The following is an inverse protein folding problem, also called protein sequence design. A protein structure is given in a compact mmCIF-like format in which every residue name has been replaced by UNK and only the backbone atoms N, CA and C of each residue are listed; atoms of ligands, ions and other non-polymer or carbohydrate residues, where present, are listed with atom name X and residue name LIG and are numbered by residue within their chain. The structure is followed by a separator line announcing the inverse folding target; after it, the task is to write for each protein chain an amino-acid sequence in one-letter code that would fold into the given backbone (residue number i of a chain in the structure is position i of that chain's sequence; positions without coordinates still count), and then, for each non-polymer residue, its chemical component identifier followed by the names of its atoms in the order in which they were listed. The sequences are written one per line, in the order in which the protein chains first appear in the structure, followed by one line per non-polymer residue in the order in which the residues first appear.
data_IF_861922285302
#
_entry.id   IF_861922285302
#
_cell.length_a   1.000
_cell.length_b   1.000
_cell.length_c   1.000
_cell.angle_alpha   90.00
_cell.angle_beta   90.00
_cell.angle_gamma   90.00
#
_symmetry.space_group_name_H-M   'P 1'
#
loop_
_entity.id
_entity.type
_entity.pdbx_description
1 polymer ?
#
# COMPACT_ATOMS: atom_id res chain seq x y z
N UNK A 1 -7.11 -1.53 4.05
CA UNK A 1 -8.51 -1.29 3.34
C UNK A 1 -9.72 -0.99 4.25
N UNK A 2 -9.50 -2.66 4.70
CA UNK A 2 -11.17 -2.77 5.62
C UNK A 2 -11.42 -1.56 6.79
N UNK A 3 -11.07 -1.04 7.62
CA UNK A 3 -11.29 -0.11 8.03
C UNK A 3 -11.47 1.42 7.57
N UNK A 4 -11.35 1.15 6.17
CA UNK A 4 -11.53 2.54 5.17
C UNK A 4 -12.73 2.16 4.75
N UNK A 5 -13.44 1.44 4.71
CA UNK A 5 -14.56 0.43 4.04
C UNK A 5 -14.44 0.82 2.63
N UNK A 6 -13.26 0.42 2.26
CA UNK A 6 -12.56 0.59 0.43
C UNK A 6 -12.98 -1.08 0.06
N UNK A 7 -13.33 -1.96 1.15
CA UNK A 7 -12.95 -3.10 0.71
C UNK A 7 -13.90 -4.02 2.07
N UNK A 8 -14.86 -5.06 1.78
CA UNK A 8 -15.39 -5.66 3.04
C UNK A 8 -14.49 -6.43 3.67
N UNK A 9 -14.75 -6.65 4.74
CA UNK A 9 -14.10 -7.77 5.71
C UNK A 9 -14.81 -9.23 5.69
N UNK A 10 -14.45 -9.57 4.38
CA UNK A 10 -15.37 -11.48 4.02
C UNK A 10 -13.81 -12.10 3.32
N UNK A 11 -13.72 -13.34 3.41
CA UNK A 11 -12.96 -14.28 2.71
C UNK A 11 -13.08 -13.94 1.26
N UNK A 12 -14.00 -14.00 0.72
CA UNK A 12 -15.08 -13.88 -0.54
C UNK A 12 -15.09 -12.14 -1.26
N UNK A 13 -14.17 -11.14 -0.35
CA UNK A 13 -13.70 -9.92 -0.82
C UNK A 13 -13.03 -9.79 -1.83
N UNK A 14 -13.74 -9.56 -3.32
CA UNK A 14 -13.27 -9.35 -4.74
C UNK A 14 -12.68 -7.79 -4.74
N UNK A 15 -11.70 -7.71 -4.58
CA UNK A 15 -10.95 -6.08 -4.28
C UNK A 15 -9.44 -6.53 -5.16
N UNK A 16 -9.39 -5.17 -6.31
CA UNK A 16 -8.06 -5.16 -7.09
C UNK A 16 -7.69 -4.31 -6.23
N UNK A 17 -5.84 -5.07 -5.76
CA UNK A 17 -5.00 -4.44 -4.81
C UNK A 17 -3.91 -4.13 -5.47
N UNK A 18 -2.77 -2.88 -5.92
CA UNK A 18 -1.69 -2.71 -5.89
C UNK A 18 -0.75 -2.64 -5.24
N UNK A 19 0.34 -3.54 -5.19
CA UNK A 19 0.91 -3.54 -4.19
C UNK A 19 2.32 -2.87 -4.87
N UNK A 20 2.61 -1.70 -4.73
CA UNK A 20 4.22 -1.14 -5.01
C UNK A 20 5.21 -1.58 -4.19
N UNK A 21 6.19 -2.11 -4.16
CA UNK A 21 7.45 -2.78 -3.42
C UNK A 21 7.24 -4.18 -2.68
N UNK A 22 7.77 -5.22 -3.11
CA UNK A 22 7.15 -6.76 -2.71
C UNK A 22 8.18 -7.10 -1.26
N UNK A 23 9.30 -6.84 -1.19
CA UNK A 23 10.39 -6.89 0.04
C UNK A 23 10.25 -8.58 0.26
N UNK A 24 9.92 -9.04 0.81
CA UNK A 24 10.03 -10.27 1.23
C UNK A 24 8.72 -11.12 0.96
N UNK A 25 7.34 -10.37 0.37
CA UNK A 25 6.40 -10.55 -0.02
C UNK A 25 5.48 -11.29 1.13
N UNK A 26 5.83 -10.97 2.21
CA UNK A 26 4.65 -11.40 3.63
C UNK A 26 2.95 -10.67 3.76
N UNK A 27 2.95 -9.59 3.04
CA UNK A 27 1.99 -8.93 3.22
C UNK A 27 0.73 -9.65 1.96
N UNK A 28 1.70 -9.69 0.68
CA UNK A 28 0.83 -9.61 -0.40
C UNK A 28 0.55 -11.43 -0.14
N UNK A 29 1.26 -12.29 0.49
CA UNK A 29 1.21 -13.84 0.78
C UNK A 29 -0.09 -14.17 1.91
N UNK A 30 0.09 -12.99 2.77
CA UNK A 30 -1.50 -12.84 4.02
C UNK A 30 -2.35 -12.58 3.16
N UNK A 31 -2.35 -11.51 2.35
CA UNK A 31 -3.87 -11.34 1.88
C UNK A 31 -4.21 -12.55 1.12
N UNK A 32 -3.15 -13.05 -0.31
CA UNK A 32 -3.68 -13.62 -0.98
C UNK A 32 -4.10 -15.15 -0.27
N UNK A 33 -3.14 -15.48 1.03
CA UNK A 33 -4.22 -16.53 1.92
C UNK A 33 -5.21 -16.55 2.61
N UNK A 34 -5.45 -15.20 3.00
CA UNK A 34 -6.86 -15.00 3.65
C UNK A 34 -7.85 -14.61 2.67
N UNK A 35 -7.22 -14.07 1.75
CA UNK A 35 -8.80 -12.89 0.86
C UNK A 35 -7.96 -13.95 -0.57
N UNK A 36 -8.59 -15.22 -0.72
CA UNK A 36 -8.21 -15.97 -2.12
C UNK A 36 -9.38 -15.06 -3.37
N UNK A 37 -9.98 -14.38 -3.68
CA UNK A 37 -10.56 -14.10 -4.10
C UNK A 37 -10.18 -12.33 -4.53
N UNK A 38 -9.14 -11.70 -4.10
CA UNK A 38 -8.32 -10.53 -4.09
C UNK A 38 -7.61 -10.75 -5.28
N UNK A 39 -7.47 -10.09 -6.30
CA UNK A 39 -7.00 -9.75 -7.48
C UNK A 39 -5.80 -8.84 -6.85
N UNK A 40 -4.49 -9.55 -6.85
CA UNK A 40 -3.53 -8.62 -6.38
C UNK A 40 -2.18 -8.68 -7.24
N UNK A 41 -1.98 -7.44 -7.84
CA UNK A 41 -0.60 -7.05 -8.84
C UNK A 41 0.14 -6.53 -7.50
N UNK A 42 1.47 -6.96 -7.35
CA UNK A 42 2.68 -6.70 -7.07
C UNK A 42 3.29 -5.77 -8.02
N UNK A 43 4.51 -4.75 -7.67
CA UNK A 43 5.06 -3.98 -8.75
C UNK A 43 6.38 -4.17 -7.67
N UNK A 44 7.61 -5.23 -7.96
CA UNK A 44 9.13 -4.69 -7.33
C UNK A 44 10.33 -4.42 -8.44
N UNK A 45 10.99 -3.57 -8.59
CA UNK A 45 11.80 -3.62 -9.20
C UNK A 45 13.20 -4.14 -9.33
N UNK A 46 12.87 -4.79 -8.61
CA UNK A 46 14.44 -5.88 -7.91
C UNK A 46 14.01 -7.18 -8.18
N UNK A 47 14.42 -7.48 -9.61
CA UNK A 47 14.75 -9.00 -9.83
C UNK A 47 15.15 -10.23 -8.78
N UNK A 48 16.14 -9.57 -8.41
CA UNK A 48 16.64 -10.11 -7.04
C UNK A 48 15.60 -10.56 -6.01
N UNK A 49 14.92 -9.37 -5.39
CA UNK A 49 14.00 -9.46 -4.54
C UNK A 49 13.03 -10.50 -4.40
N UNK A 50 12.36 -10.36 -6.03
CA UNK A 50 11.12 -11.30 -6.84
C UNK A 50 11.40 -13.00 -6.13
N UNK A 51 12.99 -13.37 -6.81
CA UNK A 51 13.64 -14.49 -7.05
C UNK A 51 13.92 -14.62 -5.48
N UNK A 52 14.18 -13.84 -4.37
CA UNK A 52 14.77 -14.51 -2.70
C UNK A 52 12.98 -14.80 -2.36
N UNK A 53 11.56 -13.91 -2.65
CA UNK A 53 10.62 -13.96 -2.10
C UNK A 53 9.81 -15.51 -2.58
N UNK A 54 10.36 -15.67 -4.14
CA UNK A 54 9.60 -17.00 -4.51
C UNK A 54 10.20 -18.39 -3.95
N UNK A 55 11.86 -18.20 -3.97
CA UNK A 55 12.61 -19.16 -3.53
C UNK A 55 12.49 -19.56 -1.84
N UNK A 56 12.55 -18.60 -1.27
CA UNK A 56 12.97 -18.47 0.39
C UNK A 56 11.58 -18.28 1.68
N UNK A 57 10.31 -17.20 0.91
CA UNK A 57 9.63 -16.92 1.76
C UNK A 57 8.24 -17.31 1.12
N UNK A 58 8.48 -18.47 0.12
CA UNK A 58 6.98 -19.03 0.00
C UNK A 58 6.17 -18.27 -0.58
N UNK A 59 6.39 -17.75 -2.18
CA UNK A 59 5.74 -16.58 -2.63
C UNK A 59 4.81 -17.13 -3.55
N UNK A 60 3.57 -17.50 -3.71
CA UNK A 60 3.00 -18.63 -4.52
C UNK A 60 1.82 -17.55 -5.01
N UNK A 61 1.98 -17.54 -6.74
CA UNK A 61 2.15 -16.54 -8.07
C UNK A 61 1.08 -17.69 -8.54
N UNK A 62 -0.54 -16.91 -8.85
CA UNK A 62 -1.21 -17.39 -9.54
C UNK A 62 -2.40 -16.21 -10.32
N UNK A 63 -3.41 -16.69 -10.52
CA UNK A 63 -4.38 -15.98 -11.62
C UNK A 63 -4.57 -14.69 -11.18
N UNK A 64 -4.83 -14.75 -9.62
CA UNK A 64 -5.47 -13.57 -8.18
C UNK A 64 -4.22 -13.23 -7.62
N UNK A 65 -2.77 -13.49 -8.05
CA UNK A 65 -2.11 -12.91 -7.43
C UNK A 65 -0.67 -13.14 -8.44
N UNK A 66 0.21 -11.85 -8.34
CA UNK A 66 1.32 -11.64 -9.62
C UNK A 66 2.03 -10.86 -9.54
N UNK A 67 3.28 -10.97 -9.86
CA UNK A 67 4.56 -9.55 -9.68
C UNK A 67 5.03 -9.55 -11.12
N UNK A 68 5.03 -7.82 -11.61
CA UNK A 68 5.42 -7.45 -11.98
C UNK A 68 6.61 -6.78 -11.71
N UNK A 69 7.86 -7.24 -12.71
CA UNK A 69 9.21 -6.49 -12.40
C UNK A 69 9.03 -5.82 -13.32
N UNK A 70 9.22 -4.23 -12.52
CA UNK A 70 9.08 -2.77 -13.38
C UNK A 70 9.23 -1.86 -12.43
N UNK A 71 9.55 -1.12 -12.83
CA UNK A 71 9.57 -0.01 -11.91
C UNK A 71 8.26 1.12 -11.44
N UNK A 72 7.76 1.36 -10.08
CA UNK A 72 6.48 1.22 -10.00
C UNK A 72 5.81 2.69 -9.98
N UNK A 73 7.07 4.03 -10.49
CA UNK A 73 6.45 5.25 -10.87
C UNK A 73 5.99 4.93 -12.43
N UNK A 74 6.79 4.40 -13.14
CA UNK A 74 6.58 3.88 -14.56
C UNK A 74 5.28 3.24 -14.36
N UNK A 75 4.92 2.10 -14.08
CA UNK A 75 3.84 1.67 -13.94
C UNK A 75 2.55 2.33 -13.53
N UNK A 76 2.65 3.05 -12.66
CA UNK A 76 1.23 3.78 -11.66
C UNK A 76 1.04 4.79 -13.19
N UNK A 77 1.78 5.72 -14.04
CA UNK A 77 1.81 6.39 -15.43
C UNK A 77 1.05 5.46 -16.27
N UNK A 78 1.34 4.69 -16.73
CA UNK A 78 1.36 3.56 -17.50
C UNK A 78 0.05 3.52 -16.93
N UNK A 79 -0.52 3.00 -16.00
CA UNK A 79 -2.11 2.40 -15.19
C UNK A 79 -2.97 3.91 -15.25
N UNK A 80 -2.48 4.84 -15.10
CA UNK A 80 -3.04 6.32 -15.01
C UNK A 80 -3.87 6.89 -16.54
N UNK A 81 -2.68 6.44 -17.51
CA UNK A 81 -2.53 6.74 -18.60
C UNK A 81 -3.88 6.01 -19.58
N UNK A 82 -3.86 4.21 -18.95
CA UNK A 82 -5.14 3.67 -19.33
C UNK A 82 -6.63 3.19 -18.78
N UNK A 83 -6.67 4.14 -17.55
CA UNK A 83 -7.70 4.35 -16.83
C UNK A 83 -8.04 3.13 -15.82
N UNK A 84 -6.72 2.95 -15.77
CA UNK A 84 -7.21 1.27 -14.81
C UNK A 84 -7.46 2.01 -13.35
N UNK A 85 -8.03 1.26 -12.40
CA UNK A 85 -8.56 1.49 -11.25
C UNK A 85 -8.29 0.31 -9.94
N UNK A 86 -8.01 0.86 -8.81
CA UNK A 86 -7.83 -0.33 -8.00
C UNK A 86 -8.57 0.16 -6.42
N UNK A 87 -9.42 -0.66 -5.81
CA UNK A 87 -9.34 -0.69 -4.72
C UNK A 87 -8.63 -0.34 -3.04
N UNK A 88 -7.59 -0.55 -3.71
CA UNK A 88 -6.45 -0.66 -2.64
C UNK A 88 -5.22 -0.70 -3.44
N UNK A 89 -4.33 0.68 -2.92
CA UNK A 89 -3.38 0.55 -3.12
C UNK A 89 -2.19 0.76 -2.12
N UNK A 90 -1.63 -0.13 -2.08
CA UNK A 90 -0.39 -0.07 -0.79
C UNK A 90 1.27 0.44 -1.25
N UNK A 91 1.77 0.87 -0.96
CA UNK A 91 2.78 1.86 -1.06
C UNK A 91 3.88 0.93 -0.29
N UNK A 92 5.21 0.40 -0.10
CA UNK A 92 6.03 -0.68 0.71
C UNK A 92 7.24 -0.02 -0.35
N UNK A 93 7.58 0.56 -0.81
CA UNK A 93 8.86 0.86 -1.50
C UNK A 93 9.39 1.11 -1.34
N UNK A 94 10.31 0.85 -0.48
CA UNK A 94 11.99 1.88 0.60
C UNK A 94 12.82 1.22 0.04
N UNK A 95 13.67 2.51 0.56
CA UNK A 95 15.43 1.94 0.25
C UNK A 95 16.18 0.97 1.61
N UNK A 96 16.67 0.14 0.71
CA UNK A 96 17.17 -0.74 1.75
C UNK A 96 18.24 -0.65 2.80
N UNK A 97 18.92 0.35 2.76
CA UNK A 97 20.12 0.97 3.43
C UNK A 97 20.25 2.55 3.59
N UNK A 98 20.47 3.16 4.71
CA UNK A 98 20.32 4.42 5.28
C UNK A 98 20.86 5.40 4.02
N UNK A 99 22.21 4.73 3.84
CA UNK A 99 23.02 5.60 2.52
C UNK A 99 22.26 6.12 1.67
N UNK A 100 21.28 5.33 1.16
CA UNK A 100 20.60 6.12 -0.56
C UNK A 100 19.15 6.45 0.64
N UNK A 101 18.76 6.55 1.32
CA UNK A 101 17.68 7.78 1.69
C UNK A 101 18.00 9.35 2.20
N UNK A 102 17.62 10.00 1.46
CA UNK A 102 17.43 11.32 1.84
C UNK A 102 16.35 11.87 2.72
N UNK A 103 15.53 12.20 2.79
CA UNK A 103 14.35 12.09 3.51
C UNK A 103 13.74 11.43 4.29
N UNK A 104 13.49 10.13 3.60
CA UNK A 104 12.75 8.77 4.12
C UNK A 104 13.05 7.51 3.70
N UNK A 105 13.50 6.62 4.54
CA UNK A 105 13.51 5.52 4.19
C UNK A 105 12.02 4.85 3.49
N UNK A 106 11.43 5.07 4.05
CA UNK A 106 9.61 4.58 3.42
C UNK A 106 9.06 5.56 3.09
N UNK A 107 8.07 5.96 1.94
CA UNK A 107 8.58 5.68 0.78
C UNK A 107 10.11 5.94 0.39
N UNK A 108 10.52 5.69 -0.82
CA UNK A 108 11.09 6.49 -1.31
C UNK A 108 10.87 7.52 -2.21
N UNK A 109 11.52 8.73 -2.24
CA UNK A 109 11.04 9.79 -2.05
C UNK A 109 10.24 10.27 -3.48
N UNK A 110 10.85 9.78 -4.47
CA UNK A 110 9.81 9.84 -5.97
C UNK A 110 8.34 9.33 -5.48
N UNK A 111 7.77 8.82 -5.04
CA UNK A 111 6.47 8.80 -4.89
C UNK A 111 5.79 9.89 -3.90
N UNK A 112 6.65 10.37 -3.32
CA UNK A 112 6.22 11.76 -2.84
C UNK A 112 6.47 13.16 -3.42
N UNK A 113 6.88 12.81 -5.15
CA UNK A 113 6.61 13.89 -6.02
C UNK A 113 5.16 14.20 -6.78
N UNK A 114 4.86 15.44 -7.01
CA UNK A 114 3.13 15.45 -7.27
C UNK A 114 2.60 14.96 -8.41
N UNK A 115 3.51 14.73 -9.53
CA UNK A 115 3.25 14.18 -10.49
C UNK A 115 3.12 12.10 -10.19
N UNK A 116 3.51 11.74 -9.42
CA UNK A 116 3.58 10.85 -8.86
C UNK A 116 2.14 10.64 -7.83
N UNK A 117 2.22 11.27 -7.01
CA UNK A 117 0.51 11.43 -6.20
C UNK A 117 -0.17 11.56 -7.21
N UNK A 118 0.00 12.29 -8.22
CA UNK A 118 -1.69 12.38 -9.28
C UNK A 118 -1.74 11.25 -10.06
N UNK A 119 -0.44 10.43 -9.99
CA UNK A 119 -1.12 8.89 -10.66
C UNK A 119 -1.36 8.04 -9.98
N UNK A 120 -0.83 8.30 -8.34
CA UNK A 120 -1.89 7.17 -7.27
C UNK A 120 -3.16 7.29 -7.47
N UNK A 121 -3.49 8.54 -7.90
CA UNK A 121 -5.07 9.45 -6.87
C UNK A 121 -5.22 8.95 -8.44
N UNK A 122 -4.98 9.30 -9.27
CA UNK A 122 -6.00 8.76 -10.76
C UNK A 122 -6.12 7.26 -10.61
N UNK A 123 -5.43 6.23 -10.26
CA UNK A 123 -5.24 5.13 -10.58
C UNK A 123 -6.26 3.88 -9.19
N UNK A 124 -6.17 5.18 -8.02
CA UNK A 124 -7.47 5.15 -6.97
C UNK A 124 -8.84 4.92 -7.38
N UNK A 125 -9.46 4.00 -6.73
CA UNK A 125 -11.01 4.08 -7.49
C UNK A 125 -11.80 4.92 -6.53
N UNK A 126 -13.10 5.23 -7.12
CA UNK A 126 -13.72 6.16 -5.92
C UNK A 126 -14.15 6.13 -4.73
N UNK A 127 -13.98 4.61 -4.00
CA UNK A 127 -14.37 4.25 -3.12
C UNK A 127 -12.82 3.76 -2.59
N UNK A 128 -11.58 3.29 -3.48
CA UNK A 128 -10.60 3.13 -3.01
C UNK A 128 -9.22 3.88 -1.70
N UNK A 129 -8.84 3.05 -1.53
CA UNK A 129 -7.72 3.80 -0.25
C UNK A 129 -6.45 3.17 -0.54
N UNK A 130 -5.70 4.78 -0.30
CA UNK A 130 -3.85 4.18 -0.78
C UNK A 130 -3.65 4.38 1.31
N UNK A 131 -2.69 3.67 0.84
CA UNK A 131 -1.82 2.99 2.37
C UNK A 131 -0.39 3.30 2.00
N UNK A 132 0.50 3.96 2.87
CA UNK A 132 1.46 3.70 2.30
C UNK A 132 1.91 4.40 4.17
N UNK A 133 3.32 3.20 4.47
CA UNK A 133 4.13 3.57 5.52
C UNK A 133 5.07 5.12 5.44
N UNK A 134 5.38 4.98 6.76
CA UNK A 134 6.26 6.69 7.04
C UNK A 134 7.69 6.19 7.54
N UNK A 135 8.90 6.04 6.92
CA UNK A 135 9.68 5.71 7.92
C UNK A 135 10.99 7.25 7.38
N UNK A 136 10.51 7.96 8.06
CA UNK A 136 11.57 9.47 8.32
C UNK A 136 13.30 9.07 8.83
N UNK A 137 13.81 9.42 7.54
CA UNK A 137 15.36 9.26 7.90
C UNK A 137 16.33 10.46 8.89
N UNK A 138 15.67 11.47 8.23
CA UNK A 138 16.61 12.77 8.63
C UNK A 138 15.43 13.73 9.58
N UNK A 139 14.67 13.76 9.35
CA UNK A 139 13.37 14.16 10.71
C UNK A 139 12.61 13.74 11.53
N UNK A 140 11.97 14.23 12.17
CA UNK A 140 10.83 13.35 13.28
C UNK A 140 9.89 13.05 12.52
N UNK A 141 9.13 12.39 13.00
CA UNK A 141 7.81 11.22 12.28
C UNK A 141 6.99 12.56 12.96
N UNK A 142 6.35 13.71 13.39
CA UNK A 142 5.86 14.25 13.42
C UNK A 142 5.99 15.46 12.34
N UNK A 143 7.41 15.52 11.55
CA UNK A 143 7.48 16.64 10.84
C UNK A 143 7.14 15.84 9.60
N UNK A 144 7.89 14.52 9.19
CA UNK A 144 7.67 13.31 8.16
C UNK A 144 5.82 13.32 7.91
N UNK A 145 4.83 13.01 8.94
CA UNK A 145 3.74 13.29 9.17
C UNK A 145 2.97 14.11 8.24
N UNK A 146 3.61 15.70 8.92
CA UNK A 146 2.93 16.91 8.36
C UNK A 146 3.11 16.96 7.05
N UNK A 147 4.55 16.71 6.33
CA UNK A 147 4.64 16.74 5.19
C UNK A 147 4.01 16.27 4.34
N UNK A 148 3.96 14.47 4.65
CA UNK A 148 3.31 13.53 3.65
C UNK A 148 1.77 13.75 3.29
N UNK A 149 0.81 14.52 4.81
CA UNK A 149 -0.31 14.12 4.81
C UNK A 149 -0.58 15.90 3.91
N UNK A 150 0.07 16.95 4.06
CA UNK A 150 0.24 18.29 3.09
C UNK A 150 0.23 17.79 1.78
N UNK A 151 1.39 17.03 1.13
CA UNK A 151 1.07 16.58 -0.54
C UNK A 151 0.44 15.71 -0.70
N UNK A 152 -0.09 14.81 -0.07
CA UNK A 152 -1.25 13.99 -0.24
C UNK A 152 -2.88 14.50 0.01
N UNK A 153 -2.91 15.54 0.46
CA UNK A 153 -4.19 16.12 0.64
C UNK A 153 -4.06 17.01 -0.54
N UNK A 154 -3.60 17.25 -1.52
CA UNK A 154 -3.41 18.45 -2.77
C UNK A 154 -4.55 17.42 -3.49
N UNK A 155 -4.65 16.25 -3.52
CA UNK A 155 -5.59 14.80 -4.33
C UNK A 155 -6.25 14.41 -3.99
N UNK A 156 -6.28 14.02 -2.52
CA UNK A 156 -6.90 13.59 -1.77
C UNK A 156 -7.70 13.89 -0.93
N UNK A 157 -8.96 13.86 -0.56
CA UNK A 157 -10.03 14.73 -0.01
C UNK A 157 -10.14 14.35 2.01
N UNK A 158 -9.53 12.95 1.60
CA UNK A 158 -8.88 12.91 3.54
C UNK A 158 -7.60 12.00 3.67
N UNK A 159 -7.19 12.54 4.17
CA UNK A 159 -5.75 11.75 4.41
C UNK A 159 -5.87 11.64 6.04
N UNK A 160 -5.55 10.63 6.77
CA UNK A 160 -5.12 10.38 7.85
C UNK A 160 -4.11 9.50 8.41
N UNK A 161 -3.39 9.26 9.91
CA UNK A 161 -2.81 8.31 10.35
C UNK A 161 -3.94 8.00 11.70
N UNK A 162 -3.46 6.64 11.83
CA UNK A 162 -3.35 6.00 13.29
C UNK A 162 -2.58 6.20 14.49
N UNK A 163 -3.00 7.22 14.83
CA UNK A 163 -1.98 8.00 15.84
C UNK A 163 -1.59 6.75 16.96
N UNK A 164 -2.79 5.65 17.15
CA UNK A 164 -2.15 4.57 18.51
C UNK A 164 -0.96 3.85 18.33
N UNK A 165 -0.62 3.69 17.05
CA UNK A 165 0.62 2.80 16.85
C UNK A 165 1.83 4.03 16.67
N UNK A 166 1.91 5.09 16.34
CA UNK A 166 2.41 5.92 16.61
C UNK A 166 3.93 6.12 17.30
N UNK A 167 3.61 5.55 18.44
CA UNK A 167 4.71 5.27 19.94
C UNK A 167 5.71 4.19 20.05
N UNK A 168 5.38 3.39 18.73
CA UNK A 168 7.05 2.67 18.74
C UNK A 168 7.19 1.98 17.97
N UNK A 169 6.77 2.53 16.24
CA UNK A 169 6.84 2.36 15.54
C UNK A 169 6.71 3.01 14.02
N UNK A 170 6.89 2.82 12.48
CA UNK A 170 6.26 3.31 11.75
C UNK A 170 4.76 4.05 11.50
N UNK A 171 4.65 5.28 10.71
CA UNK A 171 3.56 5.76 11.31
C UNK A 171 2.69 5.23 9.46
N UNK A 172 1.83 4.84 9.46
CA UNK A 172 1.05 4.31 8.37
C UNK A 172 -0.07 5.91 8.33
N UNK A 173 0.20 6.19 6.67
CA UNK A 173 -0.55 6.81 6.47
C UNK A 173 -1.82 6.26 5.43
N UNK A 174 -3.00 6.81 5.64
CA UNK A 174 -4.07 6.00 4.65
C UNK A 174 -5.13 7.59 3.74
N UNK A 175 -5.21 7.22 2.79
CA UNK A 175 -5.34 8.37 1.82
C UNK A 175 -6.70 8.28 0.79
N UNK A 176 -7.90 8.44 0.82
CA UNK A 176 -9.21 8.04 0.18
C UNK A 176 -9.80 9.46 -0.55
N UNK A 177 -10.26 9.07 -1.65
CA UNK A 177 -11.61 10.14 -2.88
C UNK A 177 -12.25 10.83 -1.93
N UNK A 178 -13.20 9.48 -0.96
CA UNK A 178 -14.00 10.20 0.06
C UNK A 178 -13.65 9.87 1.33
N UNK A 179 -14.54 10.59 2.30
CA UNK A 179 -14.65 10.44 3.74
C UNK A 179 -15.73 8.82 3.40
N UNK A 180 -14.70 7.75 4.57
CA UNK A 180 -15.48 6.24 5.10
C UNK A 180 -17.18 6.82 5.94
N UNK A 181 -18.04 6.41 4.86
CA UNK A 181 -19.42 6.15 5.50
C UNK A 181 -19.69 5.72 6.35
N UNK A 182 -18.52 4.84 7.03
CA UNK A 182 -18.81 4.23 8.66
C UNK A 182 -17.23 4.18 9.37
N UNK A 183 -17.27 4.80 10.40
CA UNK A 183 -16.31 4.64 11.34
C UNK A 183 -16.37 3.36 11.88
N UNK A 184 -15.50 2.45 11.41
CA UNK A 184 -15.73 0.70 11.39
C UNK A 184 -14.58 -0.06 12.20
N UNK A 185 -14.94 -0.07 13.28
CA UNK A 185 -14.12 -0.82 14.15
C UNK A 185 -14.03 -2.34 13.77
N UNK A 186 -12.93 -2.70 13.28
CA UNK A 186 -12.51 -3.98 12.58
C UNK A 186 -11.20 -4.50 13.58
N UNK A 187 -11.69 -5.51 14.01
CA UNK A 187 -11.05 -6.54 14.17
C UNK A 187 -10.23 -7.74 13.46
N UNK A 188 -9.57 -7.70 12.89
CA UNK A 188 -8.84 -8.61 11.83
C UNK A 188 -8.79 -9.96 12.66
N UNK A 189 -8.23 -10.21 13.48
CA UNK A 189 -6.98 -10.79 14.35
C UNK A 189 -8.69 -11.93 14.73
N UNK A 190 -10.09 -11.49 15.87
CA UNK A 190 -10.64 -12.02 15.75
C UNK A 190 -11.43 -12.66 14.19
N UNK A 191 -11.43 -11.78 13.35
CA UNK A 191 -12.24 -12.48 12.25
C UNK A 191 -11.82 -13.57 11.36
N UNK A 192 -10.03 -13.56 11.49
CA UNK A 192 -9.31 -14.29 11.63
C UNK A 192 -9.36 -15.87 12.26
N UNK A 193 -9.53 -15.37 13.72
CA UNK A 193 -9.79 -16.63 14.16
C UNK A 193 -10.84 -17.43 14.03
N UNK A 194 -12.11 -16.32 13.75
CA UNK A 194 -13.80 -17.13 13.90
C UNK A 194 -14.08 -17.87 12.16
N UNK A 195 -13.06 -17.29 11.85
CA UNK A 195 -12.94 -17.63 9.96
C UNK A 195 -11.69 -18.85 9.40
N UNK A 196 -11.30 -19.54 10.00
CA UNK A 196 -10.38 -20.92 9.80
C UNK A 196 -10.65 -20.90 8.16
N UNK A 197 -9.26 -20.88 7.62
CA UNK A 197 -9.63 -21.22 6.06
C UNK A 197 -9.68 -22.96 6.02
#
# INVERSE_FOLDING_TARGET
MFSADAVELSRQSRANVLSLGLGGGTMNGFLRYNFPEMNITVVEISAQMINLAKKWFDLQIDDHHRVIHADGVAFLKQQADTGMKYDAVLLDACYSTQETAENFICPVDLFLEEHVISSIAQVLSQGGVFITDIAPMTMSFAKARKMVLRRFSKFFTNCRTNRKMASKGNEVVYCMHQRPSKNQRINLFKFLHDNPL
#
